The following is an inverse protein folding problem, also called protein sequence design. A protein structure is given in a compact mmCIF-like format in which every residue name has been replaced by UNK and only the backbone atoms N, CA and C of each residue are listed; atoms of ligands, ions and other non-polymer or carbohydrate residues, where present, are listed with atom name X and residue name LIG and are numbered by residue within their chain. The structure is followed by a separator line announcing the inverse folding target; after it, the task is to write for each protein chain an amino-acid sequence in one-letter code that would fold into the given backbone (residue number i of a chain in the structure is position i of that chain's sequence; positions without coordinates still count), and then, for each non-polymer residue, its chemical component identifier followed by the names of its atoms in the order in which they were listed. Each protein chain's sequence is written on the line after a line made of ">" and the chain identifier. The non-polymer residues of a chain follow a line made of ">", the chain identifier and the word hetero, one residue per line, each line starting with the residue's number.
data_IF_349384332729
#
_entry.id   IF_349384332729
#
_cell.length_a   1.000
_cell.length_b   1.000
_cell.length_c   1.000
_cell.angle_alpha   90.00
_cell.angle_beta   90.00
_cell.angle_gamma   90.00
#
_symmetry.space_group_name_H-M   'P 1'
#
loop_
_entity.id
_entity.type
_entity.pdbx_description
1 polymer ?
#
# COMPACT_ATOMS: atom_id res chain seq x y z
N UNK A 1 -15.12 -5.67 52.09
CA UNK A 1 -13.93 -5.81 51.36
C UNK A 1 -14.25 -5.06 49.99
N UNK A 2 -13.13 -3.76 49.87
CA UNK A 2 -13.48 -2.97 49.05
C UNK A 2 -13.18 -3.06 47.81
N UNK A 3 -13.45 -2.73 46.54
CA UNK A 3 -13.15 -2.88 44.96
C UNK A 3 -12.57 -1.99 45.14
N UNK A 4 -11.23 -1.32 45.10
CA UNK A 4 -10.76 -0.39 44.66
C UNK A 4 -10.53 -0.26 43.06
N UNK A 5 -11.06 0.76 42.93
CA UNK A 5 -11.47 1.49 41.28
C UNK A 5 -10.22 1.04 40.24
N UNK A 6 -10.39 0.45 39.27
CA UNK A 6 -9.63 0.18 38.88
C UNK A 6 -9.64 0.91 37.48
N UNK A 7 -8.65 2.26 38.07
CA UNK A 7 -8.10 3.42 37.34
C UNK A 7 -8.10 2.73 35.69
N UNK A 8 -8.13 2.80 34.55
CA UNK A 8 -7.76 2.21 33.23
C UNK A 8 -6.39 3.22 33.15
N UNK A 9 -5.72 2.22 33.71
CA UNK A 9 -4.04 2.87 33.22
C UNK A 9 -3.83 2.81 31.70
N UNK A 10 -3.08 4.03 30.59
CA UNK A 10 -2.69 3.77 29.42
C UNK A 10 -1.25 3.76 30.30
N UNK A 11 -0.27 2.45 29.82
CA UNK A 11 0.94 1.92 29.90
C UNK A 11 2.06 2.51 29.27
N UNK A 12 1.59 2.62 27.90
CA UNK A 12 2.37 2.95 26.23
C UNK A 12 1.61 3.27 25.10
N UNK A 13 2.39 3.98 24.24
CA UNK A 13 1.96 4.17 22.80
C UNK A 13 2.62 3.69 21.86
N UNK A 14 2.28 3.10 20.83
CA UNK A 14 3.38 2.15 19.99
C UNK A 14 2.67 2.91 18.27
N UNK A 15 3.61 3.18 17.43
CA UNK A 15 3.14 3.57 16.36
C UNK A 15 4.33 2.63 15.61
N UNK A 16 3.09 1.95 14.64
CA UNK A 16 3.42 1.01 13.66
C UNK A 16 3.53 1.28 12.40
N UNK A 17 4.41 1.42 11.65
CA UNK A 17 4.38 1.31 9.85
C UNK A 17 3.49 0.62 9.33
N UNK A 18 2.83 0.85 8.01
CA UNK A 18 2.31 -0.01 6.97
C UNK A 18 3.30 -1.22 6.97
N UNK A 19 4.38 -1.04 7.00
CA UNK A 19 5.37 -2.35 7.09
C UNK A 19 5.58 -3.14 7.85
N UNK A 20 4.89 -2.86 8.90
CA UNK A 20 5.17 -3.31 10.07
C UNK A 20 6.61 -3.18 11.22
N UNK A 21 7.13 -2.20 11.41
CA UNK A 21 8.51 -1.27 12.02
C UNK A 21 7.69 -0.59 12.96
N UNK A 22 8.53 -0.23 13.97
CA UNK A 22 8.26 0.86 14.94
C UNK A 22 8.80 1.91 15.07
N UNK A 23 7.48 3.10 14.57
CA UNK A 23 7.95 4.54 13.98
C UNK A 23 8.10 5.46 15.52
N UNK A 24 7.14 5.08 16.87
CA UNK A 24 6.99 5.56 17.87
C UNK A 24 7.02 4.34 19.17
N UNK A 25 7.55 5.02 20.21
CA UNK A 25 7.51 4.53 21.85
C UNK A 25 7.46 5.61 22.50
N UNK A 26 6.06 5.89 23.50
CA UNK A 26 5.99 5.93 24.69
C UNK A 26 5.44 5.49 25.56
N UNK A 27 6.37 5.16 26.81
CA UNK A 27 5.90 5.06 28.10
C UNK A 27 5.35 5.76 29.17
N UNK A 28 4.15 5.48 29.88
CA UNK A 28 3.53 6.72 30.47
C UNK A 28 3.58 6.16 32.10
N UNK A 29 4.33 4.78 31.96
CA UNK A 29 3.88 4.48 33.65
C UNK A 29 5.17 3.83 33.85
N UNK A 30 6.23 4.47 35.01
CA UNK A 30 7.51 3.97 35.45
C UNK A 30 7.63 2.73 36.16
N UNK A 31 6.35 1.16 36.01
CA UNK A 31 6.19 0.25 36.43
C UNK A 31 6.36 -0.75 35.38
N UNK A 32 6.62 -0.09 33.82
CA UNK A 32 6.55 -1.49 33.16
C UNK A 32 7.77 -2.03 32.56
N UNK A 33 8.09 -3.19 32.67
CA UNK A 33 9.52 -3.45 32.03
C UNK A 33 9.84 -2.94 30.79
N UNK A 34 11.14 -2.71 30.74
CA UNK A 34 10.89 -1.76 29.50
C UNK A 34 11.61 -2.75 28.56
N UNK A 35 11.15 -2.56 27.52
CA UNK A 35 11.82 -3.51 26.12
C UNK A 35 12.45 -3.22 25.45
N UNK A 36 13.82 -4.05 24.99
CA UNK A 36 14.66 -3.38 23.97
C UNK A 36 14.71 -3.58 22.62
N UNK A 37 14.86 -2.72 22.15
CA UNK A 37 14.89 -2.16 20.71
C UNK A 37 14.63 -3.44 19.72
N UNK A 38 15.29 -4.40 20.22
CA UNK A 38 14.72 -5.65 19.12
C UNK A 38 13.14 -6.13 19.40
N UNK A 39 13.15 -6.52 20.62
CA UNK A 39 11.82 -7.36 21.42
C UNK A 39 10.98 -5.70 20.83
N UNK A 40 11.09 -4.99 21.18
CA UNK A 40 10.06 -3.61 20.28
C UNK A 40 9.51 -3.61 19.17
N UNK A 41 10.84 -4.13 18.34
CA UNK A 41 10.72 -4.01 16.53
C UNK A 41 9.77 -5.77 16.58
N UNK A 42 10.47 -6.80 17.00
CA UNK A 42 9.56 -8.05 17.59
C UNK A 42 8.16 -8.11 17.76
N UNK A 43 7.65 -6.80 18.82
CA UNK A 43 6.17 -6.72 18.99
C UNK A 43 5.82 -6.05 17.60
N UNK A 44 6.50 -5.31 17.42
CA UNK A 44 5.84 -4.43 16.11
C UNK A 44 5.28 -5.29 15.23
N UNK A 45 6.48 -5.95 14.78
CA UNK A 45 5.91 -6.86 13.38
C UNK A 45 4.98 -8.17 14.11
N UNK A 46 5.14 -8.72 15.22
CA UNK A 46 3.82 -8.99 15.48
C UNK A 46 2.55 -9.11 15.15
N UNK A 47 2.00 -7.33 15.46
CA UNK A 47 0.97 -6.59 15.69
C UNK A 47 0.61 -6.73 14.05
N UNK A 48 2.14 -6.26 13.48
CA UNK A 48 1.94 -6.38 11.92
C UNK A 48 1.41 -7.86 11.45
N UNK A 49 1.90 -9.18 11.59
CA UNK A 49 1.08 -9.88 11.39
C UNK A 49 0.02 -10.42 11.63
N UNK A 50 -0.86 -9.71 13.10
CA UNK A 50 -1.75 -10.04 13.49
C UNK A 50 -2.64 -9.36 12.89
N UNK A 51 -2.46 -8.29 11.85
CA UNK A 51 -3.20 -7.48 11.10
C UNK A 51 -3.88 -7.97 10.08
N UNK A 52 -2.23 -8.44 9.61
CA UNK A 52 -2.45 -9.26 8.00
C UNK A 52 -3.68 -10.66 8.32
N UNK A 53 -3.10 -11.55 9.29
CA UNK A 53 -4.14 -12.50 9.25
C UNK A 53 -5.58 -12.15 9.70
N UNK A 54 -5.82 -11.42 10.51
CA UNK A 54 -6.74 -11.06 11.24
C UNK A 54 -8.14 -10.71 9.87
N UNK A 55 -7.68 -9.71 8.89
CA UNK A 55 -7.88 -9.37 7.89
C UNK A 55 -8.51 -10.16 6.99
N UNK A 56 -7.71 -11.40 6.78
CA UNK A 56 -8.28 -12.66 5.91
C UNK A 56 -9.00 -13.08 6.25
N UNK A 57 -9.00 -13.59 7.67
CA UNK A 57 -10.38 -14.45 8.65
C UNK A 57 -11.53 -13.75 8.98
N UNK A 58 -11.39 -12.43 9.28
CA UNK A 58 -13.26 -11.07 9.13
C UNK A 58 -13.77 -12.28 8.42
N UNK A 59 -15.17 -12.39 8.63
CA UNK A 59 -15.86 -12.38 7.67
C UNK A 59 -16.51 -11.12 6.86
N UNK A 60 -16.25 -11.50 5.31
CA UNK A 60 -16.37 -9.81 4.65
C UNK A 60 -18.27 -9.87 4.92
N UNK A 61 -17.91 -8.18 4.96
CA UNK A 61 -18.98 -7.44 5.36
C UNK A 61 -20.21 -8.38 4.12
N UNK A 62 -21.84 -7.89 4.96
CA UNK A 62 -22.48 -7.91 3.94
C UNK A 62 -22.59 -7.12 2.54
N UNK A 63 -22.58 -8.35 0.86
CA UNK A 63 -22.86 -7.08 0.03
C UNK A 63 -23.75 -6.45 0.13
N UNK A 64 -23.96 -4.77 -0.16
CA UNK A 64 -25.10 -4.36 -0.16
C UNK A 64 -26.10 -4.72 -1.15
N UNK A 65 -27.74 -5.05 -1.39
CA UNK A 65 -28.07 -5.29 -2.13
C UNK A 65 -27.72 -4.79 -3.54
N UNK A 66 -27.48 -5.20 -4.47
CA UNK A 66 -27.83 -5.60 -6.25
C UNK A 66 -28.59 -4.10 -5.82
N UNK A 67 -28.24 -2.94 -6.66
CA UNK A 67 -29.07 -1.59 -7.60
C UNK A 67 -30.18 -2.43 -8.32
N UNK A 68 -31.93 -3.03 -7.48
CA UNK A 68 -32.60 -3.11 -8.94
C UNK A 68 -32.48 -2.85 -9.68
N UNK A 69 -32.25 -3.58 -11.14
CA UNK A 69 -32.93 -2.89 -12.44
C UNK A 69 -33.67 -1.39 -12.88
N UNK A 70 -33.29 -0.55 -12.35
CA UNK A 70 -33.93 0.44 -13.10
C UNK A 70 -33.99 0.42 -14.66
N UNK A 71 -35.34 0.63 -15.46
CA UNK A 71 -34.99 0.46 -16.93
C UNK A 71 -34.55 1.88 -17.58
N UNK A 72 -33.97 1.67 -18.56
CA UNK A 72 -32.95 2.66 -19.17
C UNK A 72 -33.74 3.56 -20.03
N UNK A 73 -33.80 4.61 -19.08
CA UNK A 73 -33.65 6.58 -19.61
C UNK A 73 -32.38 6.49 -20.06
N UNK A 74 -32.17 6.54 -21.63
CA UNK A 74 -31.21 7.40 -22.56
C UNK A 74 -31.81 8.89 -21.90
N UNK A 75 -30.47 9.25 -21.62
CA UNK A 75 -29.95 10.81 -22.24
C UNK A 75 -29.43 11.09 -20.90
N UNK A 76 -28.00 10.95 -21.05
CA UNK A 76 -26.57 12.25 -20.76
C UNK A 76 -25.54 11.35 -21.44
N UNK A 77 -25.01 11.95 -22.26
CA UNK A 77 -23.04 11.52 -22.49
C UNK A 77 -22.43 12.07 -21.15
N UNK A 78 -21.65 10.95 -20.77
CA UNK A 78 -20.68 11.33 -19.56
C UNK A 78 -19.36 12.55 -20.05
N UNK A 79 -19.70 13.77 -19.36
CA UNK A 79 -18.67 14.85 -19.39
C UNK A 79 -17.29 14.68 -18.37
N UNK A 80 -16.60 13.49 -18.61
CA UNK A 80 -15.18 12.95 -18.04
C UNK A 80 -14.29 11.71 -18.75
N UNK A 81 -13.11 12.38 -19.19
CA UNK A 81 -12.54 11.47 -20.04
C UNK A 81 -11.92 10.14 -19.03
N UNK A 82 -11.76 9.14 -18.90
CA UNK A 82 -11.33 7.81 -18.14
C UNK A 82 -10.29 7.93 -18.24
N UNK A 83 -9.88 7.85 -17.13
CA UNK A 83 -8.21 7.31 -16.71
C UNK A 83 -7.66 6.07 -17.21
N UNK A 84 -7.05 6.62 -18.08
CA UNK A 84 -6.12 5.56 -18.55
C UNK A 84 -4.93 5.09 -17.41
N UNK A 85 -4.90 4.46 -16.98
CA UNK A 85 -3.65 3.56 -15.98
C UNK A 85 -3.74 1.61 -16.42
N UNK A 86 -3.29 1.97 -17.26
CA UNK A 86 -1.88 0.70 -17.59
C UNK A 86 -1.51 0.77 -19.13
N UNK A 87 -0.51 1.36 -19.19
CA UNK A 87 0.44 0.99 -20.56
C UNK A 87 1.99 0.45 -19.96
N UNK A 88 2.40 -0.55 -20.02
CA UNK A 88 3.47 -1.24 -19.88
C UNK A 88 4.80 -0.53 -21.06
N UNK A 89 5.53 -0.23 -20.76
CA UNK A 89 6.70 0.80 -21.72
C UNK A 89 7.62 -0.29 -22.35
N UNK A 90 7.00 -1.43 -23.53
CA UNK A 90 7.63 -2.64 -24.08
C UNK A 90 7.18 -2.36 -25.97
N UNK A 91 6.31 -1.85 -26.42
CA UNK A 91 6.04 -1.57 -27.51
C UNK A 91 6.04 -0.24 -28.07
N UNK A 92 7.79 0.03 -28.27
CA UNK A 92 8.49 1.25 -29.33
C UNK A 92 8.87 0.32 -30.70
N UNK A 93 7.72 -0.19 -31.58
CA UNK A 93 8.24 -0.60 -32.95
C UNK A 93 7.59 -0.01 -33.56
N UNK A 94 9.28 0.73 -34.29
CA UNK A 94 9.46 2.03 -35.07
C UNK A 94 9.01 1.53 -36.29
N UNK A 95 7.91 2.87 -37.35
CA UNK A 95 7.49 2.48 -38.14
C UNK A 95 8.64 2.39 -39.33
N UNK A 96 9.13 1.64 -40.48
CA UNK A 96 9.43 1.79 -41.28
C UNK A 96 9.25 2.68 -42.73
N UNK A 97 9.72 4.12 -43.04
CA UNK A 97 9.67 4.24 -43.96
C UNK A 97 10.61 5.92 -44.20
N UNK A 98 11.88 5.55 -44.39
CA UNK A 98 12.02 7.44 -45.17
C UNK A 98 13.76 6.63 -45.39
N UNK A 99 14.16 6.98 -47.50
CA UNK A 99 15.04 6.42 -47.65
C UNK A 99 16.14 7.70 -47.49
N UNK A 100 17.43 7.21 -47.85
CA UNK A 100 18.78 7.36 -48.22
C UNK A 100 19.21 8.83 -47.92
N UNK A 101 20.52 9.72 -47.41
CA UNK A 101 21.56 9.55 -47.97
C UNK A 101 22.64 9.64 -47.26
N UNK A 102 23.65 9.30 -47.64
CA UNK A 102 24.96 9.49 -48.02
C UNK A 102 25.81 10.45 -46.69
N UNK A 103 26.68 10.53 -46.14
CA UNK A 103 28.05 10.80 -46.33
C UNK A 103 28.71 9.73 -45.55
N UNK A 104 29.82 9.10 -45.75
CA UNK A 104 31.09 8.81 -45.97
C UNK A 104 32.22 9.10 -45.37
N UNK A 105 32.75 8.43 -44.29
CA UNK A 105 34.31 8.00 -43.61
C UNK A 105 34.19 7.08 -42.72
N UNK A 106 34.99 6.33 -43.34
CA UNK A 106 36.32 5.93 -43.27
C UNK A 106 36.87 5.27 -41.71
N UNK A 107 37.01 3.63 -41.55
CA UNK A 107 37.44 3.24 -40.98
C UNK A 107 38.72 3.29 -41.38
N UNK A 108 40.11 3.07 -40.65
CA UNK A 108 41.58 2.61 -40.96
C UNK A 108 41.68 1.33 -40.18
N UNK A 109 42.07 0.14 -40.87
CA UNK A 109 42.42 -0.84 -40.05
C UNK A 109 43.81 -0.85 -39.23
N UNK A 110 43.63 -1.53 -38.27
CA UNK A 110 45.36 -1.62 -37.45
C UNK A 110 45.60 -3.19 -37.89
N UNK A 111 46.86 -3.06 -37.81
CA UNK A 111 47.36 -4.14 -38.70
C UNK A 111 47.74 -4.32 -39.50
#
# INVERSE_FOLDING_TARGET
>A
MRFAPCSLAIFALFIISKSGGLIYNREFHAGLQKLSSNDLLMLAGSFHGMHAITKQLCPNPPVPPAPSSAPAANLAPPLYPSRNRHRSPRDLTIPHAMLSDSHRNQVSPVH
#
